data_IF_400048827842
#
_entry.id   IF_400048827842
#
_cell.length_a   1.000
_cell.length_b   1.000
_cell.length_c   1.000
_cell.angle_alpha   90.00
_cell.angle_beta   90.00
_cell.angle_gamma   90.00
#
_symmetry.space_group_name_H-M   'P 1'
#
loop_
_entity.id
_entity.type
_entity.pdbx_description
1 polymer ?
#
# COMPACT_ATOMS: atom_id res chain seq x y z
N UNK A 1 4.96 2.62 -19.12
CA UNK A 1 5.21 3.46 -18.67
C UNK A 1 4.66 3.60 -18.95
N UNK A 2 4.61 3.35 -18.45
CA UNK A 2 3.99 4.41 -17.88
C UNK A 2 2.99 5.11 -17.49
N UNK A 3 2.65 4.85 -17.02
CA UNK A 3 2.79 5.97 -16.87
C UNK A 3 1.83 6.41 -16.70
N UNK A 4 1.97 6.44 -16.52
CA UNK A 4 1.60 7.85 -16.03
C UNK A 4 0.90 8.73 -15.57
N UNK A 5 1.16 8.58 -15.84
CA UNK A 5 0.41 9.50 -16.20
C UNK A 5 0.44 10.15 -16.46
N UNK A 6 -0.06 10.12 -17.01
CA UNK A 6 -0.35 10.86 -16.58
C UNK A 6 -0.89 11.16 -16.90
N UNK A 7 -0.58 11.20 -16.83
CA UNK A 7 -1.08 11.96 -16.84
C UNK A 7 -0.69 13.03 -16.26
N UNK A 8 -0.35 13.31 -15.96
CA UNK A 8 -0.15 14.21 -15.65
C UNK A 8 0.63 15.42 -15.50
N UNK A 9 1.63 15.37 -16.61
CA UNK A 9 2.30 16.00 -16.73
C UNK A 9 1.47 16.79 -17.98
N UNK A 10 0.91 17.89 -17.83
CA UNK A 10 0.10 18.64 -18.01
C UNK A 10 0.59 20.41 -17.40
N UNK A 11 0.74 20.94 -18.20
CA UNK A 11 1.20 22.29 -17.76
C UNK A 11 -0.04 22.74 -16.96
N UNK A 12 -1.09 22.36 -17.24
CA UNK A 12 -2.48 22.90 -16.71
C UNK A 12 -2.26 21.84 -15.48
N UNK A 13 -2.50 23.30 -14.42
CA UNK A 13 -2.99 22.19 -12.84
C UNK A 13 -3.75 21.75 -12.06
N UNK A 14 -3.94 20.76 -12.95
CA UNK A 14 -5.43 20.17 -12.48
C UNK A 14 -5.46 19.11 -11.22
N UNK A 15 -5.77 19.41 -9.93
CA UNK A 15 -5.24 18.49 -8.99
C UNK A 15 -5.97 16.93 -9.17
N UNK A 16 -4.99 16.42 -9.14
CA UNK A 16 -5.41 14.83 -8.89
C UNK A 16 -6.68 14.43 -7.71
N UNK A 17 -7.52 14.17 -8.35
CA UNK A 17 -8.66 13.51 -7.30
C UNK A 17 -8.52 12.19 -6.41
N UNK A 18 -8.83 12.12 -4.95
CA UNK A 18 -8.44 10.84 -4.48
C UNK A 18 -8.45 9.29 -5.09
N UNK A 19 -9.60 9.51 -6.22
CA UNK A 19 -10.11 8.39 -6.56
C UNK A 19 -9.26 7.84 -7.67
N UNK A 20 -8.48 9.05 -8.69
CA UNK A 20 -7.70 8.17 -9.65
C UNK A 20 -6.07 8.34 -9.10
N UNK A 21 -5.82 8.87 -7.87
CA UNK A 21 -4.84 8.88 -7.17
C UNK A 21 -3.68 7.24 -7.29
N UNK A 22 -2.86 7.04 -7.75
CA UNK A 22 -2.40 5.58 -8.30
C UNK A 22 -3.46 5.00 -8.35
N UNK A 23 -3.90 5.09 -9.43
CA UNK A 23 -5.07 3.97 -9.93
C UNK A 23 -4.84 2.68 -10.60
N UNK A 24 -3.42 3.00 -11.90
CA UNK A 24 -2.78 1.64 -12.51
C UNK A 24 -2.46 1.18 -11.30
N UNK A 25 -1.33 1.51 -10.25
CA UNK A 25 -0.98 0.81 -9.72
C UNK A 25 -1.76 -0.17 -8.27
N UNK A 26 -2.46 0.83 -8.28
CA UNK A 26 -3.63 -0.07 -7.41
C UNK A 26 -4.13 -1.39 -8.24
N UNK A 27 -4.53 -0.94 -9.05
CA UNK A 27 -4.88 -2.15 -9.69
C UNK A 27 -3.54 -3.50 -10.20
N UNK A 28 -2.34 -2.77 -10.25
CA UNK A 28 -1.73 -4.02 -10.57
C UNK A 28 -1.42 -4.87 -8.86
N UNK A 29 -1.31 -3.97 -8.09
CA UNK A 29 -1.12 -4.56 -7.11
C UNK A 29 -2.02 -5.18 -6.41
N UNK A 30 -3.39 -5.21 -6.89
CA UNK A 30 -4.57 -6.22 -6.35
C UNK A 30 -4.68 -6.83 -7.07
N UNK A 31 -4.28 -6.92 -8.51
CA UNK A 31 -4.02 -8.15 -9.26
C UNK A 31 -3.08 -9.16 -8.93
N UNK A 32 -2.03 -8.71 -8.12
CA UNK A 32 -0.86 -9.62 -7.63
C UNK A 32 -1.24 -10.45 -6.43
N UNK A 33 -2.11 -9.40 -5.54
CA UNK A 33 -2.73 -10.18 -4.47
C UNK A 33 -3.75 -11.00 -4.83
N UNK A 34 -4.57 -10.70 -5.77
CA UNK A 34 -5.62 -12.05 -6.03
C UNK A 34 -5.38 -13.33 -6.83
N UNK A 35 -4.02 -13.30 -7.32
CA UNK A 35 -3.30 -14.12 -7.63
C UNK A 35 -2.31 -15.20 -6.69
N UNK A 36 -2.07 -14.69 -5.48
CA UNK A 36 -1.67 -15.09 -4.22
C UNK A 36 -2.87 -16.18 -4.11
N UNK A 37 -3.65 -15.16 -3.73
CA UNK A 37 -4.82 -15.87 -3.01
C UNK A 37 -5.15 -17.15 -3.35
N UNK A 38 -5.62 -16.84 -5.10
CA UNK A 38 -5.58 -17.58 -5.96
C UNK A 38 -4.64 -18.79 -6.04
N UNK A 39 -3.62 -19.14 -6.02
CA UNK A 39 -2.78 -20.13 -5.58
C UNK A 39 -2.41 -20.84 -4.18
N UNK A 40 -2.72 -19.82 -3.34
CA UNK A 40 -2.08 -20.07 -2.13
C UNK A 40 -3.22 -20.67 -1.25
N UNK A 41 -4.43 -20.20 -1.49
CA UNK A 41 -6.03 -20.14 -0.78
C UNK A 41 -5.36 -19.33 0.46
N UNK A 42 -6.42 -19.25 1.31
CA UNK A 42 -6.75 -18.01 2.07
C UNK A 42 -6.28 -18.69 3.72
N UNK A 43 -5.93 -17.80 4.90
CA UNK A 43 -6.06 -18.38 6.36
C UNK A 43 -5.06 -18.50 6.25
N UNK A 44 -4.12 -18.73 5.92
CA UNK A 44 -2.76 -18.70 5.77
C UNK A 44 -1.87 -17.69 6.70
N UNK A 45 -0.78 -18.25 7.23
CA UNK A 45 -0.25 -17.41 8.22
C UNK A 45 0.26 -15.39 7.39
N UNK A 46 -0.03 -14.52 7.60
CA UNK A 46 0.04 -13.50 7.22
C UNK A 46 1.99 -13.16 6.59
N UNK A 47 2.62 -13.54 6.91
CA UNK A 47 4.48 -13.63 6.42
C UNK A 47 4.14 -14.24 5.12
N UNK A 48 3.52 -15.55 5.18
CA UNK A 48 3.40 -16.35 3.65
C UNK A 48 3.13 -15.35 2.78
N UNK A 49 2.08 -14.71 2.82
CA UNK A 49 1.23 -13.34 2.13
C UNK A 49 2.10 -12.57 1.52
N UNK A 50 3.01 -12.00 2.72
CA UNK A 50 3.98 -10.78 2.38
C UNK A 50 5.21 -11.69 1.55
N UNK A 51 5.25 -12.30 1.42
CA UNK A 51 6.27 -13.03 0.79
C UNK A 51 6.05 -13.29 -0.64
N UNK A 52 4.39 -14.20 -0.80
CA UNK A 52 4.64 -14.16 -1.87
C UNK A 52 3.89 -13.01 -3.19
N UNK A 53 3.59 -11.95 -2.20
CA UNK A 53 3.20 -11.00 -2.55
C UNK A 53 5.04 -10.32 -3.49
N UNK A 54 5.41 -10.69 -2.90
CA UNK A 54 7.34 -10.59 -3.45
C UNK A 54 8.11 -11.07 -4.86
N UNK A 55 7.34 -12.67 -4.51
CA UNK A 55 7.56 -13.41 -5.88
C UNK A 55 6.98 -12.86 -7.15
N UNK A 56 5.37 -12.46 -6.94
CA UNK A 56 4.44 -11.45 -8.01
C UNK A 56 4.96 -10.64 -8.20
N UNK A 57 5.62 -9.50 -7.64
CA UNK A 57 5.96 -8.22 -7.73
C UNK A 57 6.95 -8.25 -8.42
N UNK A 58 8.49 -9.05 -8.13
CA UNK A 58 9.53 -9.51 -9.09
C UNK A 58 8.97 -10.04 -10.66
N UNK A 59 7.40 -10.63 -10.51
CA UNK A 59 7.12 -11.39 -12.25
C UNK A 59 6.97 -10.79 -12.83
N UNK A 60 6.13 -9.56 -12.49
CA UNK A 60 5.26 -8.60 -12.75
C UNK A 60 6.29 -7.33 -13.35
N UNK A 61 7.46 -7.01 -12.72
CA UNK A 61 8.07 -6.01 -12.26
C UNK A 61 7.70 -4.86 -11.67
N UNK A 62 7.08 -4.90 -10.50
CA UNK A 62 6.81 -4.13 -9.89
C UNK A 62 7.94 -3.42 -8.90
N UNK A 63 8.04 -2.35 -9.09
CA UNK A 63 9.63 -1.99 -7.63
C UNK A 63 9.14 -2.20 -6.57
N UNK A 64 9.67 -2.43 -5.67
CA UNK A 64 9.32 -2.73 -4.69
C UNK A 64 10.27 -2.92 -3.25
N UNK A 65 10.19 -2.44 -2.61
CA UNK A 65 11.24 -2.59 -0.76
C UNK A 65 10.05 -3.73 0.16
N UNK A 66 10.89 -4.34 0.68
CA UNK A 66 10.36 -5.07 1.64
C UNK A 66 11.22 -4.68 3.11
N UNK A 67 9.86 -4.47 4.25
CA UNK A 67 10.55 -4.17 5.59
C UNK A 67 11.19 -3.00 5.58
N UNK A 68 11.22 -2.14 4.97
CA UNK A 68 12.89 -1.05 5.01
C UNK A 68 11.80 0.01 6.17
N UNK A 69 12.58 0.53 6.68
CA UNK A 69 12.48 1.30 7.98
C UNK A 69 12.53 2.70 8.05
N UNK A 70 11.69 3.27 8.61
CA UNK A 70 11.48 4.45 8.86
C UNK A 70 11.50 5.45 10.08
N UNK A 71 12.03 6.40 10.58
CA UNK A 71 12.13 6.81 11.70
C UNK A 71 10.78 7.62 12.16
N UNK A 72 10.68 7.30 13.06
CA UNK A 72 9.12 8.22 13.77
C UNK A 72 9.87 9.15 14.43
N UNK A 73 9.66 10.59 14.02
CA UNK A 73 10.13 11.61 14.68
C UNK A 73 9.38 12.75 15.72
N UNK A 74 9.38 12.62 16.89
CA UNK A 74 8.37 13.43 17.71
C UNK A 74 9.18 14.64 18.12
N UNK A 75 8.61 15.88 17.87
CA UNK A 75 9.11 17.03 18.45
C UNK A 75 10.71 17.26 18.44
N UNK A 76 11.17 16.42 17.10
CA UNK A 76 12.52 16.91 16.84
C UNK A 76 13.29 15.76 17.18
N UNK A 77 13.07 14.82 18.39
CA UNK A 77 13.33 13.50 18.49
C UNK A 77 13.32 12.40 18.29
N UNK A 78 13.84 11.34 17.70
CA UNK A 78 14.09 9.86 17.06
C UNK A 78 13.33 9.18 18.29
N UNK A 79 11.52 9.13 18.22
CA UNK A 79 11.20 7.76 19.53
C UNK A 79 11.09 6.71 19.24
N UNK A 80 11.34 6.31 18.02
CA UNK A 80 11.05 4.84 17.11
C UNK A 80 10.93 4.96 15.76
N UNK A 81 10.65 3.92 15.32
CA UNK A 81 11.13 3.03 13.87
C UNK A 81 9.25 2.27 13.97
N UNK A 82 9.07 2.83 12.41
CA UNK A 82 8.07 2.28 11.81
C UNK A 82 8.42 1.56 10.38
N UNK A 83 8.26 0.24 10.09
CA UNK A 83 8.65 -0.81 9.47
C UNK A 83 7.25 -1.45 8.58
N UNK A 84 7.26 -1.37 7.56
CA UNK A 84 6.01 -1.59 6.59
C UNK A 84 6.61 -2.73 5.93
N UNK A 85 5.29 -3.43 5.83
CA UNK A 85 5.70 -4.98 5.07
C UNK A 85 6.84 -4.82 3.59
N UNK A 86 5.56 -3.73 2.75
CA UNK A 86 6.05 -3.56 1.49
C UNK A 86 5.91 -2.32 1.41
N UNK A 87 6.54 -1.96 -0.15
CA UNK A 87 6.50 -0.33 -0.32
C UNK A 87 6.45 -0.46 -1.74
N UNK A 88 5.40 0.11 -2.59
CA UNK A 88 5.55 0.12 -4.31
C UNK A 88 6.14 1.17 -4.93
N UNK A 89 6.69 1.21 -5.56
CA UNK A 89 6.88 2.86 -6.50
C UNK A 89 7.65 3.46 -5.69
N UNK A 90 8.04 3.28 -4.02
CA UNK A 90 8.14 4.36 -3.09
C UNK A 90 7.49 5.36 -2.94
N UNK A 91 5.99 4.79 -3.12
CA UNK A 91 4.79 5.48 -2.99
C UNK A 91 3.45 5.00 -2.54
N UNK A 92 3.77 3.79 -2.36
CA UNK A 92 2.57 3.39 -1.85
C UNK A 92 2.93 1.94 -0.72
N UNK A 93 2.07 2.32 0.12
CA UNK A 93 2.44 1.58 1.67
C UNK A 93 1.60 0.16 1.00
N UNK A 94 2.05 -0.95 1.50
CA UNK A 94 1.04 -2.14 1.49
C UNK A 94 1.57 -3.19 2.08
N UNK A 95 0.12 -3.30 2.77
CA UNK A 95 0.14 -4.09 4.25
C UNK A 95 -1.07 -5.38 4.25
N UNK A 96 0.02 -6.13 4.79
CA UNK A 96 -0.82 -7.79 4.33
C UNK A 96 -1.60 -7.71 5.62
N UNK A 97 -2.70 -8.17 5.92
CA UNK A 97 -3.34 -8.66 6.87
C UNK A 97 -4.17 -10.36 6.53
N UNK A 98 -4.19 -10.67 7.50
CA UNK A 98 -5.35 -12.06 7.91
C UNK A 98 -5.70 -11.90 9.22
N UNK A 99 -7.05 -11.06 8.97
CA UNK A 99 -7.54 -10.39 9.99
C UNK A 99 -9.44 -10.73 9.37
N UNK A 100 -10.50 -11.14 10.74
CA UNK A 100 -11.75 -10.91 10.26
C UNK A 100 -12.36 -9.65 9.39
N UNK A 101 -12.00 -8.79 9.45
CA UNK A 101 -12.48 -7.54 8.67
C UNK A 101 -11.53 -6.55 8.89
N UNK A 102 -11.57 -5.70 7.98
CA UNK A 102 -10.77 -4.52 8.03
C UNK A 102 -11.52 -3.45 8.52
N UNK A 103 -11.35 -2.76 9.78
CA UNK A 103 -11.75 -1.86 10.45
C UNK A 103 -11.53 0.06 10.74
N UNK A 104 -11.92 0.42 11.34
CA UNK A 104 -11.16 1.44 11.43
C UNK A 104 -9.63 1.41 12.29
N UNK A 105 -10.00 0.55 12.91
CA UNK A 105 -8.46 0.37 13.38
C UNK A 105 -7.50 0.36 12.57
N UNK A 106 -7.47 -0.76 11.43
CA UNK A 106 -6.49 -0.97 10.37
C UNK A 106 -6.49 0.63 9.75
N UNK A 107 -7.62 1.44 9.38
CA UNK A 107 -7.73 2.42 8.60
C UNK A 107 -6.92 3.50 8.88
N UNK A 108 -7.22 3.78 10.65
CA UNK A 108 -6.48 4.69 11.31
C UNK A 108 -5.03 4.39 11.18
N UNK A 109 -4.90 3.28 11.66
CA UNK A 109 -3.43 2.85 12.05
C UNK A 109 -2.62 3.01 10.59
N UNK A 110 -3.15 2.95 9.32
CA UNK A 110 -2.84 3.41 8.20
C UNK A 110 -2.49 4.90 7.34
N UNK A 111 -3.55 5.36 8.18
CA UNK A 111 -2.80 7.04 8.28
C UNK A 111 -1.68 7.60 9.04
N UNK A 112 -1.86 7.26 9.85
CA UNK A 112 -0.48 7.24 11.14
C UNK A 112 1.11 6.86 10.17
N UNK A 113 0.52 5.74 9.36
CA UNK A 113 1.67 5.58 8.76
C UNK A 113 2.10 6.16 7.57
N UNK A 114 0.90 6.96 6.76
CA UNK A 114 1.45 7.42 5.66
C UNK A 114 1.77 8.71 6.17
N UNK A 115 1.21 9.64 7.19
CA UNK A 115 2.07 10.39 7.83
C UNK A 115 3.68 10.12 8.16
N UNK A 116 3.83 9.31 8.71
CA UNK A 116 5.16 9.06 9.12
C UNK A 116 6.14 8.67 7.74
N UNK A 117 5.71 8.24 6.63
CA UNK A 117 6.50 8.25 5.75
C UNK A 117 6.28 9.18 4.59
N UNK A 118 5.42 9.93 4.58
CA UNK A 118 4.91 11.01 4.01
C UNK A 118 4.51 10.71 2.14
N UNK A 119 4.14 9.43 2.64
CA UNK A 119 3.19 8.39 1.51
C UNK A 119 1.46 9.35 1.62
N UNK A 120 1.08 9.07 0.18
CA UNK A 120 -0.12 9.55 0.28
C UNK A 120 -1.07 8.24 0.07
N UNK A 121 -0.87 7.11 0.03
CA UNK A 121 -1.52 5.95 -0.64
C UNK A 121 -1.20 4.69 0.32
N UNK A 122 -2.00 4.19 1.15
CA UNK A 122 -2.08 2.76 1.17
C UNK A 122 -3.11 1.94 1.02
N UNK A 123 -2.33 0.66 0.47
CA UNK A 123 -3.36 -0.29 0.43
C UNK A 123 -3.09 -1.57 1.96
N UNK A 124 -4.81 -1.87 2.01
CA UNK A 124 -4.71 -2.87 3.09
C UNK A 124 -5.38 -4.00 2.19
N UNK A 125 -4.82 -5.25 2.10
CA UNK A 125 -4.90 -6.49 1.68
C UNK A 125 -5.41 -7.47 2.97
N UNK A 126 -6.41 -8.09 2.77
CA UNK A 126 -6.51 -8.91 4.20
C UNK A 126 -6.91 -10.64 2.92
N UNK A 127 -5.73 -11.61 3.57
CA UNK A 127 -6.33 -12.80 3.09
C UNK A 127 -6.82 -13.54 4.34
N UNK A 128 -7.59 -13.13 4.71
CA UNK A 128 -8.47 -14.23 5.88
C UNK A 128 -9.75 -14.98 4.61
N UNK A 129 -9.90 -14.72 4.17
CA UNK A 129 -11.02 -15.51 3.41
C UNK A 129 -10.98 -15.66 2.31
N UNK A 130 -11.84 -16.82 1.32
CA UNK A 130 -11.63 -16.74 0.17
C UNK A 130 -11.69 -15.85 -0.98
N UNK A 131 -12.47 -14.66 -0.37
CA UNK A 131 -12.61 -13.42 -1.50
C UNK A 131 -11.78 -12.45 -1.05
N UNK A 132 -10.75 -11.69 -1.48
CA UNK A 132 -10.10 -10.51 -1.32
C UNK A 132 -10.51 -9.66 -0.59
N UNK A 133 -10.32 -8.91 -0.06
CA UNK A 133 -11.06 -7.94 1.40
C UNK A 133 -9.68 -6.81 1.00
N UNK A 134 -9.61 -5.96 0.56
CA UNK A 134 -8.68 -4.70 0.27
C UNK A 134 -9.62 -3.77 0.12
N UNK A 135 -8.50 -2.63 0.93
CA UNK A 135 -8.79 -0.82 0.85
C UNK A 135 -7.77 0.13 0.56
N UNK A 136 -8.66 1.35 0.17
CA UNK A 136 -7.40 1.84 -0.53
C UNK A 136 -7.75 3.35 0.57
N UNK A 137 -6.07 3.44 1.20
CA UNK A 137 -6.36 4.60 2.28
C UNK A 137 -5.58 5.29 1.52
N UNK A 138 -6.11 6.95 1.77
CA UNK A 138 -5.90 7.84 1.04
C UNK A 138 -5.65 9.21 2.05
N UNK A 139 -3.88 9.53 1.95
CA UNK A 139 -4.20 10.67 3.03
C UNK A 139 -4.48 12.07 2.28
N UNK A 140 -4.96 12.68 3.11
CA UNK A 140 -5.44 13.87 2.27
C UNK A 140 -4.63 14.82 2.82
N UNK A 141 -3.42 15.60 2.17
CA UNK A 141 -2.61 16.50 2.18
C UNK A 141 -3.59 17.88 2.31
N UNK A 142 -4.25 18.55 2.99
CA UNK A 142 -4.89 19.36 2.32
C UNK A 142 -4.06 20.19 2.97
N UNK A 143 -4.24 21.69 2.25
CA UNK A 143 -3.58 22.53 2.77
C UNK A 143 -4.29 23.41 3.26
N UNK A 144 -4.55 24.23 3.92
CA UNK A 144 -5.71 25.01 4.54
C UNK A 144 -5.20 26.70 5.03
#
# INVERSE_FOLDING_TARGET
MPIRVHSRSFAVKIPVSKEILFREETHRIVGCAMEVLNVLGHGLHEKIYENALVVEFKLQQIPYHQQKPFDVIFKGTLVGTYVPDLICWDQIIVDTKTIEAITDHERGKMLNYLKITGMELGLLLNFKHPKLEWERIVLSRRQS
#
